data_IF_523220382707
#
_entry.id   IF_523220382707
#
_cell.length_a   1.000
_cell.length_b   1.000
_cell.length_c   1.000
_cell.angle_alpha   90.00
_cell.angle_beta   90.00
_cell.angle_gamma   90.00
#
_symmetry.space_group_name_H-M   'P 1'
#
loop_
_entity.id
_entity.type
_entity.pdbx_description
1 polymer ?
#
# COMPACT_ATOMS: atom_id res chain seq x y z
N UNK A 1 -57.82 -6.65 19.72
CA UNK A 1 -56.61 -6.16 19.55
C UNK A 1 -55.38 -5.89 19.98
N UNK A 2 -54.31 -6.55 19.45
CA UNK A 2 -53.04 -6.23 19.82
C UNK A 2 -51.87 -7.24 19.37
N UNK A 3 -51.60 -6.78 18.20
CA UNK A 3 -50.59 -7.54 17.66
C UNK A 3 -49.36 -6.84 17.91
N UNK A 4 -48.06 -7.64 18.53
CA UNK A 4 -47.17 -7.27 19.31
C UNK A 4 -46.22 -7.18 17.86
N UNK A 5 -45.81 -6.62 16.99
CA UNK A 5 -44.58 -6.81 16.33
C UNK A 5 -43.04 -6.62 17.11
N UNK A 6 -42.70 -7.60 17.08
CA UNK A 6 -41.17 -7.91 17.56
C UNK A 6 -40.42 -7.76 16.36
N UNK A 7 -40.07 -6.46 16.44
CA UNK A 7 -38.71 -5.64 15.33
C UNK A 7 -37.92 -6.82 16.03
N UNK A 8 -36.98 -7.86 15.19
CA UNK A 8 -36.07 -8.50 15.08
C UNK A 8 -34.97 -7.33 14.29
N UNK A 9 -34.09 -6.51 15.06
CA UNK A 9 -32.95 -5.64 14.93
C UNK A 9 -31.99 -6.73 14.47
N UNK A 10 -31.34 -6.81 13.15
CA UNK A 10 -30.48 -6.74 12.57
C UNK A 10 -29.38 -6.36 12.47
N UNK A 11 -28.70 -7.14 13.45
CA UNK A 11 -27.10 -6.52 14.75
C UNK A 11 -26.56 -6.89 12.82
N UNK A 12 -26.30 -5.98 12.04
CA UNK A 12 -24.97 -6.00 11.02
C UNK A 12 -23.88 -5.98 12.03
N UNK A 13 -22.94 -7.70 12.41
CA UNK A 13 -22.02 -7.35 12.58
C UNK A 13 -20.99 -6.81 11.84
N UNK A 14 -20.86 -5.42 11.65
CA UNK A 14 -19.39 -4.27 11.00
C UNK A 14 -18.35 -5.61 11.44
N UNK A 15 -17.39 -5.90 10.87
CA UNK A 15 -16.15 -6.15 10.72
C UNK A 15 -15.52 -4.98 11.09
N UNK A 16 -15.21 -4.21 12.07
CA UNK A 16 -14.25 -3.02 12.42
C UNK A 16 -13.29 -3.81 11.64
N UNK A 17 -12.61 -2.86 10.32
CA UNK A 17 -11.50 -3.09 9.71
C UNK A 17 -10.55 -2.12 10.24
N UNK A 18 -9.23 -2.52 10.52
CA UNK A 18 -8.57 -2.47 11.13
C UNK A 18 -8.10 -1.13 9.99
N UNK A 19 -7.06 -0.70 10.33
CA UNK A 19 -6.77 0.72 10.18
C UNK A 19 -7.90 1.40 9.01
N UNK A 20 -9.12 1.51 8.68
CA UNK A 20 -10.24 2.02 8.37
C UNK A 20 -10.47 1.32 7.15
N UNK A 21 -9.41 0.19 6.56
CA UNK A 21 -9.40 -0.26 4.84
C UNK A 21 -7.66 0.04 4.35
N UNK A 22 -6.86 0.53 5.61
CA UNK A 22 -5.63 0.60 4.71
C UNK A 22 -4.86 -0.42 4.77
N UNK A 23 -5.46 -1.43 5.75
CA UNK A 23 -4.72 -2.79 5.98
C UNK A 23 -5.98 -3.80 4.99
N UNK A 24 -6.11 -4.66 4.14
CA UNK A 24 -7.28 -5.08 3.36
C UNK A 24 -7.24 -6.71 4.07
N UNK A 25 -5.78 -6.75 4.85
CA UNK A 25 -6.18 -8.29 5.11
C UNK A 25 -6.46 -8.02 6.75
N UNK A 26 -6.70 -7.34 7.14
CA UNK A 26 -7.13 -6.27 8.61
C UNK A 26 -6.36 -7.46 9.82
N UNK A 27 -4.79 -7.13 9.31
CA UNK A 27 -4.20 -8.36 10.38
C UNK A 27 -3.31 -7.55 10.73
N UNK A 28 -2.91 -5.95 10.40
CA UNK A 28 -2.21 -5.24 11.25
C UNK A 28 -2.37 -4.66 12.35
N UNK A 29 -1.17 -5.03 13.43
CA UNK A 29 -1.40 -4.62 14.64
C UNK A 29 -1.14 -2.48 14.99
N UNK A 30 -0.54 -2.04 13.96
CA UNK A 30 -1.09 -0.48 14.35
C UNK A 30 -1.35 -0.44 12.43
N UNK A 31 -1.85 1.55 12.74
CA UNK A 31 -1.91 2.37 11.93
C UNK A 31 -0.97 3.26 11.24
N UNK A 32 0.25 2.79 10.85
CA UNK A 32 1.60 4.08 11.03
C UNK A 32 1.27 5.47 10.46
N UNK A 33 0.01 4.83 9.01
CA UNK A 33 0.09 5.75 8.03
C UNK A 33 -2.03 6.44 8.16
N UNK A 34 -2.04 5.80 9.47
CA UNK A 34 -3.73 6.17 10.09
C UNK A 34 -4.40 5.48 9.58
N UNK A 35 -6.17 5.89 9.87
CA UNK A 35 -7.21 5.52 9.72
C UNK A 35 -8.09 5.77 8.49
N UNK A 36 -7.52 6.84 7.68
CA UNK A 36 -8.19 7.28 6.84
C UNK A 36 -7.76 6.82 5.19
N UNK A 37 -8.42 6.48 3.91
CA UNK A 37 -7.99 5.59 2.88
C UNK A 37 -7.70 7.06 2.31
N UNK A 38 -6.50 7.59 1.71
CA UNK A 38 -6.12 8.47 0.48
C UNK A 38 -5.87 8.14 -0.65
N UNK A 39 -6.67 7.61 -1.40
CA UNK A 39 -6.76 7.36 -3.28
C UNK A 39 -6.13 8.17 -3.75
N UNK A 40 -5.13 7.88 -4.68
CA UNK A 40 -4.20 9.09 -5.63
C UNK A 40 -4.56 8.72 -6.99
N UNK A 41 -4.36 9.43 -8.04
CA UNK A 41 -3.89 8.88 -9.49
C UNK A 41 -3.16 8.15 -9.41
N UNK A 42 -2.75 7.10 -9.58
CA UNK A 42 -1.75 6.20 -10.30
C UNK A 42 -1.05 6.41 -11.36
N UNK A 43 -1.57 6.83 -12.66
CA UNK A 43 -1.20 7.73 -14.09
C UNK A 43 0.05 8.59 -14.06
N UNK A 44 -0.95 9.44 -12.78
CA UNK A 44 -0.05 11.08 -12.33
C UNK A 44 0.86 10.50 -11.25
N UNK A 45 1.57 9.97 -10.68
CA UNK A 45 2.44 9.40 -9.31
C UNK A 45 3.31 8.61 -9.99
N UNK A 46 3.33 7.82 -10.97
CA UNK A 46 3.81 6.74 -12.17
C UNK A 46 4.75 7.59 -13.01
N UNK A 47 4.16 8.80 -13.17
CA UNK A 47 4.71 9.71 -14.14
C UNK A 47 6.05 10.55 -13.23
N UNK A 48 5.96 10.71 -12.55
CA UNK A 48 6.69 11.35 -11.51
C UNK A 48 7.91 11.21 -11.90
N UNK A 49 8.57 9.53 -12.47
CA UNK A 49 9.88 9.40 -12.62
C UNK A 49 9.86 8.52 -13.92
N UNK A 50 11.53 8.52 -14.27
CA UNK A 50 11.61 7.61 -16.01
C UNK A 50 11.57 6.24 -15.57
N UNK A 51 10.72 5.73 -15.34
CA UNK A 51 10.79 4.27 -15.39
C UNK A 51 9.91 3.65 -16.87
N UNK A 52 9.68 2.36 -17.13
CA UNK A 52 8.38 1.59 -17.62
C UNK A 52 7.04 1.98 -17.26
N UNK A 53 6.47 3.36 -17.66
CA UNK A 53 5.17 3.39 -17.31
C UNK A 53 4.11 2.32 -16.76
N UNK A 54 4.23 1.57 -17.98
CA UNK A 54 3.16 0.04 -17.74
C UNK A 54 3.41 -0.12 -16.36
N UNK A 55 4.82 -0.76 -16.36
CA UNK A 55 5.17 -1.19 -15.50
C UNK A 55 5.01 -0.93 -13.91
N UNK A 56 5.43 0.28 -13.72
CA UNK A 56 4.90 1.61 -12.33
C UNK A 56 3.30 1.18 -12.12
N UNK A 57 2.66 1.29 -13.40
CA UNK A 57 0.85 1.54 -13.11
C UNK A 57 0.90 -0.18 -12.55
N UNK A 58 1.73 -1.10 -13.07
CA UNK A 58 1.01 -2.54 -13.28
C UNK A 58 0.92 -2.79 -11.25
N UNK A 59 2.24 -2.10 -10.82
CA UNK A 59 2.86 -2.23 -9.40
C UNK A 59 1.87 -1.66 -8.55
N UNK A 60 1.90 -0.42 -8.72
CA UNK A 60 1.16 0.46 -7.61
C UNK A 60 -0.38 -0.09 -7.61
N UNK A 61 -0.93 -0.58 -8.42
CA UNK A 61 -2.14 -1.17 -8.86
C UNK A 61 -2.31 -2.48 -7.63
N UNK A 62 -1.23 -3.06 -7.80
CA UNK A 62 -1.59 -4.56 -7.30
C UNK A 62 -1.01 -4.43 -5.65
N UNK A 63 -0.24 -3.63 -5.50
CA UNK A 63 0.65 -2.86 -4.11
C UNK A 63 -0.39 -2.26 -3.30
N UNK A 64 -0.83 -1.17 -3.45
CA UNK A 64 -1.94 -0.41 -2.79
C UNK A 64 -3.53 0.04 -3.57
N UNK A 65 -3.31 -0.52 -4.82
CA UNK A 65 -4.76 0.04 -5.85
C UNK A 65 -4.64 1.30 -5.74
N UNK A 66 -3.48 2.03 -5.51
CA UNK A 66 -3.53 3.99 -5.74
C UNK A 66 -3.45 4.27 -4.03
N UNK A 67 -4.05 3.55 -2.90
CA UNK A 67 -4.49 3.94 -2.01
C UNK A 67 -2.60 4.87 -0.97
N UNK A 68 -2.41 6.16 -1.22
CA UNK A 68 -0.92 6.10 -0.45
C UNK A 68 -1.14 6.12 1.27
N UNK A 69 -1.93 6.02 1.77
CA UNK A 69 -1.63 5.12 2.75
C UNK A 69 -2.26 3.61 3.02
N UNK A 70 -2.08 2.79 2.02
CA UNK A 70 -2.00 1.49 2.14
C UNK A 70 -0.74 0.62 3.27
N UNK A 71 -1.31 -0.06 3.74
CA UNK A 71 0.09 -0.60 4.71
C UNK A 71 -0.59 -2.23 4.39
N UNK A 72 0.67 -2.86 4.89
CA UNK A 72 0.55 -4.38 4.62
C UNK A 72 1.61 -4.44 5.93
N UNK A 73 1.10 -5.49 7.12
CA UNK A 73 2.33 -6.16 8.14
C UNK A 73 2.36 -7.52 7.65
N UNK A 74 3.56 -7.81 7.76
CA UNK A 74 4.15 -8.98 7.14
C UNK A 74 4.61 -10.20 8.11
N UNK A 75 4.55 -11.12 8.12
CA UNK A 75 4.52 -12.28 9.32
C UNK A 75 5.98 -12.31 10.16
N UNK A 76 6.55 -11.54 9.94
CA UNK A 76 7.89 -11.57 10.95
C UNK A 76 7.34 -9.78 11.33
N UNK A 77 6.68 -9.22 11.01
CA UNK A 77 6.50 -8.15 11.71
C UNK A 77 6.54 -6.54 10.92
N UNK A 78 7.40 -6.96 10.02
CA UNK A 78 7.94 -5.93 9.14
C UNK A 78 6.68 -5.44 8.25
N UNK A 79 6.61 -3.75 8.13
CA UNK A 79 5.79 -3.00 7.65
C UNK A 79 5.92 -2.54 5.75
N UNK A 80 4.71 -3.07 5.14
CA UNK A 80 4.88 -2.22 3.89
C UNK A 80 3.87 -1.39 3.80
N UNK A 81 4.63 0.17 3.25
CA UNK A 81 3.43 1.06 3.32
C UNK A 81 3.49 1.89 1.73
N UNK A 82 2.62 2.56 2.12
CA UNK A 82 1.83 3.81 0.81
C UNK A 82 2.30 2.84 -0.71
N UNK A 83 2.24 4.06 -1.59
CA UNK A 83 1.94 3.39 -3.11
C UNK A 83 2.49 2.49 -3.45
N UNK A 84 4.19 2.16 -3.30
CA UNK A 84 4.85 1.66 -3.45
C UNK A 84 5.04 0.69 -2.83
N UNK A 85 3.98 0.51 -1.67
CA UNK A 85 4.63 -0.76 -0.32
C UNK A 85 6.04 -1.03 0.20
N UNK A 86 6.62 -0.10 0.72
CA UNK A 86 7.83 0.17 0.82
C UNK A 86 7.72 -0.52 2.32
N UNK A 87 8.97 -1.68 1.91
CA UNK A 87 9.40 -2.05 3.23
C UNK A 87 9.98 -1.64 4.85
N UNK A 88 9.87 -1.59 5.71
CA UNK A 88 10.24 -1.12 6.63
C UNK A 88 12.19 -0.93 6.71
N UNK A 89 12.52 -2.50 6.23
CA UNK A 89 13.67 -2.86 6.47
C UNK A 89 15.03 -1.70 5.31
N UNK A 90 13.77 -0.67 4.78
CA UNK A 90 14.22 -0.03 3.76
C UNK A 90 14.39 1.46 4.03
N UNK A 91 13.42 2.01 5.07
CA UNK A 91 13.03 3.39 5.60
C UNK A 91 14.32 3.80 6.22
N UNK A 92 15.31 3.35 6.66
CA UNK A 92 16.73 3.74 7.49
C UNK A 92 17.41 4.57 6.51
N UNK A 93 17.74 4.08 4.93
CA UNK A 93 18.61 4.36 3.90
C UNK A 93 17.45 5.30 3.23
N UNK A 94 16.35 5.44 2.87
CA UNK A 94 15.69 6.37 1.89
C UNK A 94 14.79 6.71 2.72
N UNK A 95 14.34 7.27 3.86
CA UNK A 95 13.15 7.98 4.69
C UNK A 95 13.96 8.60 5.97
N UNK A 96 15.29 8.45 5.99
CA UNK A 96 16.03 8.63 7.31
C UNK A 96 15.73 7.83 9.08
N UNK A 97 14.66 6.88 8.67
CA UNK A 97 14.18 5.55 9.47
C UNK A 97 12.59 6.17 9.69
N UNK A 98 12.51 7.31 8.83
CA UNK A 98 10.46 7.79 9.31
C UNK A 98 10.14 7.06 8.36
N UNK A 99 8.20 6.36 8.62
CA UNK A 99 7.95 5.94 7.95
C UNK A 99 7.12 6.68 6.31
N UNK A 100 7.53 6.78 5.48
CA UNK A 100 7.02 7.08 4.62
C UNK A 100 5.75 7.01 4.12
N UNK A 101 4.79 7.73 4.65
CA UNK A 101 3.15 7.65 4.20
C UNK A 101 3.08 8.94 3.83
N UNK A 102 3.87 9.64 3.24
CA UNK A 102 3.87 10.96 2.78
C UNK A 102 3.84 10.66 1.33
N UNK A 103 3.20 10.76 0.43
CA UNK A 103 3.20 10.09 -1.53
C UNK A 103 4.64 10.69 -1.93
N UNK A 104 5.20 11.85 -1.72
CA UNK A 104 6.54 12.23 -2.38
C UNK A 104 7.44 11.60 -1.49
N UNK A 105 7.61 11.82 0.08
CA UNK A 105 8.83 10.47 0.57
C UNK A 105 8.69 8.78 0.10
N UNK A 106 7.48 8.14 -0.03
CA UNK A 106 7.32 7.13 -0.27
C UNK A 106 7.71 6.65 -1.93
N UNK A 107 7.28 7.85 -2.81
CA UNK A 107 8.42 7.97 -4.18
C UNK A 107 9.34 8.05 -4.45
N UNK A 108 10.78 8.66 -3.17
CA UNK A 108 11.42 8.71 -3.18
C UNK A 108 12.16 7.43 -2.84
N UNK A 109 11.42 6.57 -1.91
CA UNK A 109 11.86 5.92 -1.58
C UNK A 109 12.01 4.41 -2.52
N UNK A 110 10.54 4.66 -3.07
CA UNK A 110 10.77 3.77 -4.07
C UNK A 110 11.40 3.88 -5.32
N UNK A 111 11.87 5.22 -6.02
CA UNK A 111 13.10 5.56 -6.90
C UNK A 111 14.28 4.50 -6.38
N UNK A 112 15.11 5.14 -4.90
CA UNK A 112 15.84 4.48 -4.51
C UNK A 112 15.83 2.90 -4.40
N UNK A 113 15.22 2.16 -3.92
CA UNK A 113 14.60 0.65 -4.12
C UNK A 113 15.39 0.53 -5.41
N UNK A 114 14.10 0.87 -6.63
CA UNK A 114 14.56 0.96 -7.98
C UNK A 114 16.25 0.43 -8.65
N UNK A 115 16.90 1.60 -8.40
CA UNK A 115 18.15 1.74 -8.00
C UNK A 115 18.88 1.17 -7.57
N UNK A 116 18.84 0.23 -6.14
CA UNK A 116 19.61 -0.45 -5.90
C UNK A 116 19.11 -1.65 -6.69
N UNK A 117 17.94 -1.74 -7.44
CA UNK A 117 17.56 -2.81 -8.32
C UNK A 117 18.17 -2.91 -9.92
N UNK A 118 19.55 -2.27 -9.82
CA UNK A 118 19.71 -1.83 -11.19
C UNK A 118 18.60 -0.90 -12.04
N UNK A 119 17.32 -0.21 -11.64
CA UNK A 119 16.48 0.22 -12.21
C UNK A 119 16.07 -0.76 -12.98
N UNK A 120 15.40 -1.72 -12.40
CA UNK A 120 14.43 -3.03 -12.21
C UNK A 120 13.43 -2.51 -11.37
N UNK A 121 12.32 -2.91 -11.55
CA UNK A 121 11.57 -3.75 -10.82
C UNK A 121 11.70 -4.93 -9.91
N UNK A 122 12.84 -5.77 -9.55
CA UNK A 122 13.33 -7.09 -9.17
C UNK A 122 12.54 -7.27 -7.58
N UNK A 123 12.81 -6.03 -6.93
CA UNK A 123 12.53 -6.14 -5.43
C UNK A 123 11.23 -6.11 -4.89
N UNK A 124 10.08 -5.64 -6.04
CA UNK A 124 8.77 -5.61 -5.84
C UNK A 124 8.47 -7.45 -6.16
N UNK A 125 7.87 -8.30 -5.57
CA UNK A 125 7.51 -9.52 -5.58
C UNK A 125 5.82 -9.05 -6.94
N UNK A 126 5.80 -8.49 -6.93
CA UNK A 126 4.14 -8.26 -8.15
C UNK A 126 5.18 -7.99 -9.31
N UNK A 127 6.37 -7.77 -9.44
CA UNK A 127 7.10 -8.20 -10.38
C UNK A 127 6.62 -8.67 -11.30
N UNK A 128 6.79 -10.20 -10.65
CA UNK A 128 6.82 -11.64 -11.65
C UNK A 128 5.23 -11.50 -12.40
N UNK A 129 3.79 -11.01 -11.15
CA UNK A 129 2.59 -10.91 -12.08
C UNK A 129 2.66 -10.06 -13.25
N UNK A 130 3.24 -8.92 -12.71
CA UNK A 130 3.57 -7.47 -14.47
C UNK A 130 4.30 -7.97 -15.32
N UNK A 131 5.11 -9.00 -15.11
CA UNK A 131 6.23 -9.35 -16.37
C UNK A 131 7.43 -8.28 -16.23
N UNK A 132 7.74 -7.46 -15.18
CA UNK A 132 8.39 -6.17 -15.08
C UNK A 132 9.44 -6.24 -14.25
N UNK A 133 10.00 -7.40 -13.73
CA UNK A 133 11.51 -7.86 -12.75
C UNK A 133 12.50 -7.37 -13.85
N UNK A 134 12.59 -7.20 -14.99
CA UNK A 134 13.74 -6.63 -15.80
C UNK A 134 13.52 -5.81 -16.30
N UNK A 135 12.66 -4.67 -16.53
CA UNK A 135 12.11 -3.75 -17.27
C UNK A 135 12.83 -2.46 -16.53
N UNK A 136 12.73 -1.64 -17.05
CA UNK A 136 13.64 -0.20 -16.85
C UNK A 136 12.44 0.67 -16.43
#
# INVERSE_FOLDING_TARGET
>A
MKIIIILLSLVAIVFTNTCGGNCPSNDCDSCPCGTEQKPLDINNWCAQHDWDQQCCQCIVQHESGGNSHAMNENTDGSYDVGLWQINDYNWGVCNSGNIPCDPQENLNCAIDVYNWGEQTWKFWVTCEVCGCCNHN
#
